data_IF_192184793642
#
_entry.id   IF_192184793642
#
_cell.length_a   1.000
_cell.length_b   1.000
_cell.length_c   1.000
_cell.angle_alpha   90.00
_cell.angle_beta   90.00
_cell.angle_gamma   90.00
#
_symmetry.space_group_name_H-M   'P 1'
#
loop_
_entity.id
_entity.type
_entity.pdbx_description
1 polymer ?
#
# COMPACT_ATOMS: atom_id res chain seq x y z
N UNK A 1 55.21 33.94 22.40
CA UNK A 1 53.77 34.54 23.35
C UNK A 1 53.01 34.70 21.97
N UNK A 2 52.03 33.39 21.45
CA UNK A 2 51.05 34.04 20.72
C UNK A 2 49.34 33.13 21.01
N UNK A 3 48.84 34.81 21.73
CA UNK A 3 47.64 34.17 22.88
C UNK A 3 46.69 33.17 21.90
N UNK A 4 46.13 32.41 22.22
CA UNK A 4 45.09 31.45 21.12
C UNK A 4 43.71 31.99 22.22
N UNK A 5 42.94 33.18 21.44
CA UNK A 5 41.87 33.07 21.58
C UNK A 5 40.75 32.05 21.34
N UNK A 6 40.27 31.48 22.04
CA UNK A 6 39.24 30.60 21.99
C UNK A 6 38.27 31.26 21.89
N UNK A 7 37.51 30.95 20.93
CA UNK A 7 36.11 31.69 20.67
C UNK A 7 35.31 30.14 21.28
N UNK A 8 33.81 30.41 21.80
CA UNK A 8 33.23 29.20 21.81
C UNK A 8 32.21 29.13 20.64
N UNK A 9 31.93 27.97 20.16
CA UNK A 9 30.88 27.75 19.12
C UNK A 9 29.40 27.90 19.91
N UNK A 10 29.27 28.97 19.00
CA UNK A 10 27.48 28.67 19.73
C UNK A 10 26.62 27.14 19.25
N UNK A 11 25.55 27.08 20.05
CA UNK A 11 25.20 25.63 19.59
C UNK A 11 24.58 26.10 18.52
N UNK A 12 24.88 24.69 17.40
CA UNK A 12 23.40 24.20 16.46
C UNK A 12 22.18 23.99 17.17
N UNK A 13 21.48 24.97 16.80
CA UNK A 13 19.95 25.01 17.01
C UNK A 13 19.52 23.76 16.32
N UNK A 14 19.50 22.69 16.68
CA UNK A 14 18.80 21.32 15.97
C UNK A 14 17.70 21.95 16.37
N UNK A 15 16.83 22.50 15.45
CA UNK A 15 15.36 22.75 15.37
C UNK A 15 14.49 21.56 15.19
N UNK A 16 14.79 20.59 15.63
CA UNK A 16 13.69 19.19 15.37
C UNK A 16 12.63 19.91 15.48
N UNK A 17 11.82 20.32 14.42
CA UNK A 17 10.30 20.64 14.26
C UNK A 17 9.65 18.96 14.55
N UNK A 18 9.13 18.68 15.63
CA UNK A 18 7.81 17.80 15.98
C UNK A 18 6.93 17.95 15.21
N UNK A 19 7.12 17.85 13.66
CA UNK A 19 6.38 17.87 12.63
C UNK A 19 5.12 16.55 12.88
N UNK A 20 4.57 16.26 13.38
CA UNK A 20 3.37 16.07 13.78
C UNK A 20 2.59 15.54 11.98
N UNK A 21 3.03 14.53 11.82
CA UNK A 21 2.93 14.44 10.51
C UNK A 21 1.72 13.51 10.97
N UNK A 22 0.76 14.13 10.04
CA UNK A 22 -1.05 12.68 10.01
C UNK A 22 -0.33 12.03 9.19
N UNK A 23 -1.61 10.37 9.59
CA UNK A 23 -1.57 9.33 9.01
C UNK A 23 -2.14 10.11 7.57
N UNK A 24 -1.66 9.49 6.04
CA UNK A 24 -1.43 9.63 5.21
C UNK A 24 -3.88 9.37 4.80
N UNK A 25 -4.49 9.96 4.39
CA UNK A 25 -5.32 9.35 3.49
C UNK A 25 -5.53 8.36 2.04
N UNK A 26 -6.07 7.65 2.39
CA UNK A 26 -5.88 6.74 1.08
C UNK A 26 -7.35 6.71 0.03
N UNK A 27 -7.30 7.71 -0.77
CA UNK A 27 -7.90 7.88 -2.07
C UNK A 27 -8.16 6.96 -3.31
N UNK A 28 -9.01 6.25 -3.22
CA UNK A 28 -8.52 5.38 -4.65
C UNK A 28 -9.88 5.89 -5.51
N UNK A 29 -9.49 6.37 -6.85
CA UNK A 29 -10.48 7.44 -7.45
C UNK A 29 -10.99 6.15 -8.15
N UNK A 30 -12.29 6.22 -9.44
CA UNK A 30 -12.67 5.86 -10.30
C UNK A 30 -12.07 4.92 -11.54
N UNK A 31 -10.72 5.69 -11.38
CA UNK A 31 -9.82 4.80 -12.50
C UNK A 31 -8.95 4.00 -11.89
N UNK A 32 -9.23 3.80 -10.55
CA UNK A 32 -8.63 2.71 -9.88
C UNK A 32 -7.10 3.19 -9.22
N UNK A 33 -6.72 4.57 -9.81
CA UNK A 33 -5.59 4.91 -9.37
C UNK A 33 -5.51 4.96 -7.61
N UNK A 34 -4.01 5.20 -6.99
CA UNK A 34 -4.52 5.54 -5.75
C UNK A 34 -3.61 6.52 -5.08
N UNK A 35 -4.11 7.22 -4.45
CA UNK A 35 -3.56 8.76 -4.16
C UNK A 35 -3.71 8.80 -2.43
N UNK A 36 -2.33 8.90 -2.11
CA UNK A 36 -2.25 8.43 -0.42
C UNK A 36 -2.19 11.11 -0.55
N UNK A 37 -3.22 11.42 0.51
CA UNK A 37 -3.37 12.91 0.26
C UNK A 37 -2.57 12.82 1.87
N UNK A 38 -2.06 13.85 2.01
CA UNK A 38 -1.34 14.30 2.76
C UNK A 38 -1.74 15.57 3.53
N UNK A 39 -1.42 15.77 4.63
CA UNK A 39 -1.78 16.76 5.92
C UNK A 39 -1.24 18.52 5.31
N UNK A 40 -0.06 18.50 4.42
CA UNK A 40 0.06 19.54 3.69
C UNK A 40 -0.64 19.91 2.52
N UNK A 41 -1.84 19.13 2.28
CA UNK A 41 -2.40 19.10 0.72
C UNK A 41 -1.87 18.81 -0.11
N UNK A 42 -0.98 17.97 -0.15
CA UNK A 42 0.28 17.45 -1.06
C UNK A 42 -0.90 16.31 -1.21
N UNK A 43 -0.48 15.25 -2.67
CA UNK A 43 -0.59 14.05 -2.98
C UNK A 43 0.60 13.59 -3.57
N UNK A 44 0.57 12.19 -3.64
CA UNK A 44 0.76 11.13 -4.11
C UNK A 44 0.49 10.05 -4.84
N UNK A 45 0.29 9.69 -6.01
CA UNK A 45 0.25 8.54 -6.90
C UNK A 45 0.90 7.47 -6.01
N UNK A 46 0.37 6.43 -5.55
CA UNK A 46 0.88 4.95 -5.39
C UNK A 46 1.23 3.97 -6.39
N UNK A 47 2.19 4.18 -7.22
CA UNK A 47 2.15 3.69 -8.86
C UNK A 47 2.24 2.05 -8.48
N UNK A 48 0.96 1.14 -8.89
CA UNK A 48 0.73 -0.05 -8.51
C UNK A 48 0.14 -0.56 -9.96
N UNK A 49 0.86 -1.95 -10.59
CA UNK A 49 0.29 -2.87 -11.62
C UNK A 49 -1.21 -3.28 -11.42
N UNK A 50 -1.96 -3.56 -12.42
CA UNK A 50 -3.30 -3.75 -12.19
C UNK A 50 -3.94 -4.66 -11.47
N UNK A 51 -2.79 -5.83 -11.21
CA UNK A 51 -2.74 -6.71 -10.58
C UNK A 51 -2.53 -6.74 -8.90
N UNK A 52 -1.35 -5.92 -8.70
CA UNK A 52 -1.05 -5.83 -7.12
C UNK A 52 -2.69 -4.86 -6.53
N UNK A 53 -3.06 -3.96 -7.49
CA UNK A 53 -4.28 -3.14 -7.15
C UNK A 53 -5.19 -4.23 -7.00
N UNK A 54 -5.20 -5.33 -7.76
CA UNK A 54 -6.77 -6.18 -7.83
C UNK A 54 -6.53 -6.76 -6.42
N UNK A 55 -5.39 -7.43 -5.84
CA UNK A 55 -4.95 -8.29 -4.83
C UNK A 55 -4.87 -7.17 -3.37
N UNK A 56 -4.62 -5.68 -3.56
CA UNK A 56 -5.00 -4.75 -2.86
C UNK A 56 -6.35 -4.34 -1.72
N UNK A 57 -7.40 -4.66 -3.00
CA UNK A 57 -8.61 -4.20 -3.13
C UNK A 57 -8.97 -5.36 -2.24
N UNK A 58 -8.66 -6.26 -2.31
CA UNK A 58 -9.30 -7.66 -1.95
C UNK A 58 -8.95 -7.62 -0.37
N UNK A 59 -8.19 -7.36 -0.25
CA UNK A 59 -7.86 -6.97 1.69
C UNK A 59 -8.42 -5.69 2.08
N UNK A 60 -8.79 -4.77 1.23
CA UNK A 60 -9.39 -3.64 2.03
C UNK A 60 -10.77 -3.59 1.67
N UNK A 61 -11.61 -4.45 0.82
CA UNK A 61 -12.28 -4.84 1.40
C UNK A 61 -13.22 -5.88 2.07
N UNK A 62 -12.11 -6.89 3.06
CA UNK A 62 -11.90 -8.12 3.46
C UNK A 62 -11.57 -7.52 5.04
N UNK A 63 -12.49 -6.86 5.56
CA UNK A 63 -11.92 -6.53 6.97
C UNK A 63 -11.23 -7.17 7.94
N UNK A 64 -11.99 -8.66 7.83
CA UNK A 64 -11.55 -9.96 9.06
C UNK A 64 -10.82 -10.88 8.15
N UNK A 65 -9.94 -10.22 7.08
CA UNK A 65 -8.88 -10.79 6.94
C UNK A 65 -8.66 -11.72 5.67
N UNK A 66 -7.83 -12.28 5.06
CA UNK A 66 -7.80 -13.31 4.38
C UNK A 66 -6.52 -13.99 4.62
N UNK A 67 -7.64 -15.50 4.34
CA UNK A 67 -6.20 -16.31 4.25
C UNK A 67 -5.27 -16.33 3.30
N UNK A 68 -3.76 -16.44 3.38
CA UNK A 68 -2.98 -16.55 1.74
C UNK A 68 -3.45 -18.01 1.62
N UNK A 69 -3.74 -19.00 2.40
CA UNK A 69 -3.89 -20.43 1.74
C UNK A 69 -5.40 -21.02 1.31
N UNK A 70 -5.97 -19.64 1.52
CA UNK A 70 -7.30 -19.84 0.99
C UNK A 70 -7.74 -18.74 -0.28
N UNK A 71 -6.56 -18.11 -0.66
CA UNK A 71 -6.93 -17.36 -2.02
C UNK A 71 -7.66 -17.48 -2.95
N UNK A 72 -7.45 -18.94 -3.52
CA UNK A 72 -8.34 -19.68 -3.90
C UNK A 72 -9.77 -19.74 -4.16
N UNK A 73 -10.34 -19.54 -3.12
CA UNK A 73 -11.46 -19.00 -3.12
C UNK A 73 -12.34 -17.83 -3.41
N UNK A 74 -11.23 -17.14 -3.41
CA UNK A 74 -11.49 -15.03 -3.61
C UNK A 74 -11.22 -15.28 -5.15
N UNK A 75 -11.02 -16.59 -6.22
CA UNK A 75 -10.93 -16.02 -7.12
C UNK A 75 -11.82 -15.47 -8.24
N UNK A 76 -12.72 -15.48 -8.18
CA UNK A 76 -14.40 -14.92 -8.19
C UNK A 76 -14.41 -13.33 -8.33
N UNK A 77 -14.01 -12.99 -6.86
CA UNK A 77 -13.69 -11.72 -6.54
C UNK A 77 -12.36 -10.62 -6.92
N UNK A 78 -11.31 -11.49 -7.02
CA UNK A 78 -10.03 -10.72 -7.51
C UNK A 78 -10.46 -10.85 -8.88
N UNK A 79 -10.93 -11.94 -10.00
CA UNK A 79 -11.08 -11.58 -11.43
C UNK A 79 -12.03 -10.42 -11.42
N UNK A 80 -13.57 -10.26 -10.61
CA UNK A 80 -14.17 -9.35 -10.76
C UNK A 80 -13.45 -8.00 -10.59
N UNK A 81 -13.12 -7.96 -9.90
CA UNK A 81 -12.31 -6.67 -9.34
C UNK A 81 -10.89 -6.49 -10.52
N UNK A 82 -10.47 -7.51 -11.43
CA UNK A 82 -9.41 -6.97 -11.85
C UNK A 82 -10.21 -7.03 -12.97
N UNK A 83 -10.70 -7.10 -13.80
CA UNK A 83 -11.35 -6.73 -15.03
C UNK A 83 -12.15 -5.14 -14.55
N UNK A 84 -12.37 -4.52 -13.76
CA UNK A 84 -12.92 -3.06 -13.68
C UNK A 84 -11.62 -2.33 -13.55
N UNK A 85 -10.38 -2.93 -13.16
CA UNK A 85 -8.66 -2.53 -13.05
C UNK A 85 -8.39 -2.16 -14.28
N UNK A 86 -8.58 -3.42 -15.25
CA UNK A 86 -7.52 -3.78 -16.18
C UNK A 86 -8.96 -3.08 -17.64
N UNK A 87 -8.67 -2.13 -18.03
CA UNK A 87 -9.24 -1.37 -19.11
C UNK A 87 -8.41 -1.99 -20.88
N UNK A 88 -7.90 -2.97 -20.80
CA UNK A 88 -6.56 -3.40 -21.85
C UNK A 88 -6.82 -4.74 -22.42
N UNK A 89 -6.82 -5.60 -20.86
CA UNK A 89 -6.79 -6.87 -21.09
C UNK A 89 -7.93 -7.89 -21.80
N UNK A 90 -6.68 -8.83 -22.64
CA UNK A 90 -8.57 -9.52 -22.56
C UNK A 90 -8.56 -10.78 -21.74
N UNK A 91 -10.16 -11.43 -21.71
CA UNK A 91 -10.33 -12.12 -20.51
C UNK A 91 -9.93 -13.59 -20.39
N UNK A 92 -9.05 -14.12 -21.74
CA UNK A 92 -8.08 -15.04 -21.02
C UNK A 92 -6.99 -14.67 -20.76
N UNK A 93 -6.55 -13.29 -20.89
CA UNK A 93 -4.68 -12.87 -20.13
C UNK A 93 -5.43 -12.73 -18.73
N UNK A 94 -6.22 -12.29 -18.42
CA UNK A 94 -6.89 -11.72 -16.98
C UNK A 94 -7.26 -13.16 -16.17
N UNK A 95 -7.90 -14.33 -16.76
CA UNK A 95 -8.15 -15.90 -15.96
C UNK A 95 -6.73 -16.28 -15.89
N UNK A 96 -5.86 -16.13 -16.94
CA UNK A 96 -4.37 -16.72 -16.57
C UNK A 96 -3.46 -16.14 -15.19
N UNK A 97 -3.57 -14.75 -15.60
CA UNK A 97 -2.77 -13.48 -14.38
C UNK A 97 -3.35 -14.10 -12.80
N UNK A 98 -4.99 -14.37 -12.96
CA UNK A 98 -5.53 -14.76 -11.47
C UNK A 98 -5.24 -16.08 -11.40
N UNK A 99 -4.91 -16.91 -12.28
CA UNK A 99 -4.98 -18.57 -11.57
C UNK A 99 -3.36 -18.53 -11.45
N UNK A 100 -2.72 -17.74 -11.69
CA UNK A 100 -0.89 -18.05 -11.24
C UNK A 100 -1.18 -17.29 -10.01
N UNK A 101 -2.08 -15.87 -9.67
CA UNK A 101 -2.33 -15.46 -8.75
C UNK A 101 -2.02 -16.04 -7.35
N UNK A 102 -3.14 -17.37 -7.54
CA UNK A 102 -3.89 -17.75 -6.71
C UNK A 102 -3.24 -19.40 -7.09
N UNK A 103 -2.53 -19.44 -7.18
CA UNK A 103 -1.86 -21.12 -7.70
C UNK A 103 -0.62 -20.81 -6.26
N UNK A 104 -0.78 -21.43 -5.52
CA UNK A 104 0.33 -22.03 -4.09
C UNK A 104 1.92 -22.21 -4.67
N UNK A 105 1.77 -22.52 -5.92
CA UNK A 105 3.39 -23.33 -6.06
C UNK A 105 3.95 -21.83 -7.20
N UNK A 106 3.41 -21.13 -7.74
CA UNK A 106 3.38 -19.72 -8.04
C UNK A 106 3.73 -18.72 -7.28
N UNK A 107 5.28 -17.91 -7.46
CA UNK A 107 5.24 -17.18 -6.88
C UNK A 107 4.64 -15.76 -6.83
N UNK A 108 3.63 -15.45 -7.82
CA UNK A 108 3.11 -14.45 -8.32
C UNK A 108 2.80 -13.71 -7.26
N UNK A 109 1.40 -14.07 -5.83
CA UNK A 109 1.44 -13.99 -5.24
C UNK A 109 2.15 -12.92 -4.41
N UNK A 110 3.87 -13.82 -3.76
CA UNK A 110 4.71 -13.26 -3.09
C UNK A 110 4.84 -12.23 -3.82
N UNK A 111 5.52 -12.17 -5.21
CA UNK A 111 6.14 -10.70 -5.88
C UNK A 111 4.95 -9.60 -5.89
N UNK A 112 3.46 -9.81 -5.97
CA UNK A 112 2.72 -9.15 -5.93
C UNK A 112 2.57 -8.51 -4.75
N UNK A 113 2.16 -8.77 -3.52
CA UNK A 113 3.02 -8.69 -1.83
C UNK A 113 3.99 -7.70 -1.47
N UNK A 114 5.21 -8.28 -2.30
CA UNK A 114 6.72 -7.14 -2.16
C UNK A 114 6.07 -6.29 -2.75
N UNK A 115 6.02 -5.74 -3.66
CA UNK A 115 5.82 -4.81 -4.78
C UNK A 115 4.88 -3.57 -4.14
N UNK A 116 3.25 -4.24 -3.52
CA UNK A 116 2.91 -4.05 -2.83
C UNK A 116 3.38 -3.15 -1.61
N UNK A 117 3.92 -3.52 -0.92
CA UNK A 117 4.87 -3.40 0.11
C UNK A 117 6.12 -2.12 -0.20
N UNK A 118 6.89 -2.58 -1.07
CA UNK A 118 7.53 -1.59 -1.48
C UNK A 118 7.05 -0.17 -1.82
N UNK A 119 5.86 -0.21 -2.74
CA UNK A 119 5.38 0.95 -2.95
C UNK A 119 4.69 1.87 -1.52
N UNK A 120 4.63 1.09 -1.20
CA UNK A 120 3.67 2.11 0.29
C UNK A 120 5.08 2.59 1.27
N UNK A 121 6.04 1.71 1.20
CA UNK A 121 7.40 1.86 1.88
C UNK A 121 7.77 3.10 1.35
N UNK A 122 7.96 3.24 0.20
CA UNK A 122 8.51 4.46 -0.57
C UNK A 122 7.60 5.85 -0.28
N UNK A 123 6.50 5.76 0.16
CA UNK A 123 5.55 7.44 -0.04
C UNK A 123 5.44 7.51 1.64
N UNK A 124 4.48 6.31 2.56
CA UNK A 124 3.96 6.61 3.41
C UNK A 124 5.13 6.35 4.81
N UNK A 125 5.09 7.58 5.20
CA UNK A 125 5.72 7.81 6.87
C UNK A 125 6.01 6.63 7.68
N UNK A 126 7.44 6.51 7.96
CA UNK A 126 7.60 5.48 8.62
C UNK A 126 6.59 4.78 9.48
N UNK A 127 6.51 5.81 10.71
CA UNK A 127 4.80 5.47 11.61
C UNK A 127 4.10 5.14 11.52
N UNK A 128 3.21 5.18 9.70
CA UNK A 128 1.90 4.91 9.10
C UNK A 128 2.32 3.70 8.54
N UNK A 129 3.36 3.28 8.15
CA UNK A 129 3.69 2.27 6.89
C UNK A 129 2.83 1.08 7.23
N UNK A 130 3.41 0.72 8.15
CA UNK A 130 2.50 -0.84 8.93
C UNK A 130 1.09 -0.94 8.90
N UNK A 131 0.39 0.20 8.92
CA UNK A 131 -1.34 0.41 8.68
C UNK A 131 -1.64 -0.04 6.87
N UNK A 132 -0.88 0.45 6.22
CA UNK A 132 -1.04 0.56 4.38
C UNK A 132 -0.64 -0.97 4.30
N UNK A 133 0.26 -1.88 4.79
CA UNK A 133 0.61 -3.21 4.32
C UNK A 133 -1.12 -4.37 4.53
N UNK A 134 -0.40 -5.02 3.94
CA UNK A 134 -1.08 -6.45 3.73
C UNK A 134 -0.57 -7.33 4.87
N UNK A 135 -0.90 -7.47 6.25
CA UNK A 135 0.23 -8.16 6.90
C UNK A 135 -1.22 -8.89 8.25
N UNK A 136 -0.03 -9.77 8.62
CA UNK A 136 -0.52 -10.52 9.39
C UNK A 136 0.50 -12.02 10.47
N UNK A 137 -0.15 -12.65 10.78
CA UNK A 137 1.07 -13.85 11.60
C UNK A 137 0.93 -14.71 10.53
N UNK A 138 2.38 -15.55 10.82
CA UNK A 138 2.35 -16.94 10.13
C UNK A 138 1.25 -17.70 10.20
N UNK A 139 0.69 -17.97 8.77
CA UNK A 139 -0.59 -18.62 8.96
C UNK A 139 -1.85 -18.69 9.27
N UNK A 140 -2.12 -17.18 9.58
CA UNK A 140 -3.30 -16.71 10.16
C UNK A 140 -3.79 -15.60 8.89
N UNK A 141 -4.64 -14.97 9.16
CA UNK A 141 -5.17 -14.43 8.28
C UNK A 141 -4.43 -13.10 7.63
N UNK A 142 -4.39 -12.24 6.81
CA UNK A 142 -3.53 -11.12 6.05
C UNK A 142 -4.29 -10.17 6.36
N UNK A 143 -4.68 -9.31 6.75
CA UNK A 143 -5.56 -7.52 6.69
C UNK A 143 -4.40 -6.67 6.25
N UNK A 144 -5.25 -4.61 5.41
CA UNK A 144 -4.63 -4.09 5.69
C UNK A 144 -5.15 -3.30 7.33
N UNK A 145 -4.71 -2.67 7.97
CA UNK A 145 -5.08 -2.16 9.28
C UNK A 145 -5.50 -0.97 9.79
N UNK A 146 -5.32 -0.23 8.29
CA UNK A 146 -6.04 1.08 7.80
C UNK A 146 -7.19 1.57 8.56
N UNK A 147 -7.03 2.16 8.81
CA UNK A 147 -8.74 2.17 9.33
C UNK A 147 -9.66 2.77 8.42
N UNK A 148 -10.97 2.55 8.26
CA UNK A 148 -11.58 2.90 7.12
C UNK A 148 -12.05 4.48 6.76
N UNK A 149 -12.06 5.09 7.65
CA UNK A 149 -12.11 6.54 7.95
C UNK A 149 -10.91 7.42 7.13
N UNK A 150 -10.15 6.19 6.74
CA UNK A 150 -8.65 7.08 6.21
C UNK A 150 -8.59 6.05 5.00
N UNK A 151 -9.93 5.79 4.85
CA UNK A 151 -10.18 5.12 2.90
C UNK A 151 -11.20 6.05 2.30
N UNK A 152 -11.35 6.25 0.98
CA UNK A 152 -11.98 6.62 0.05
C UNK A 152 -12.38 6.20 -1.21
N UNK A 153 -13.34 5.47 -1.53
CA UNK A 153 -13.64 5.15 -2.92
C UNK A 153 -14.39 5.83 -3.78
N UNK A 154 -14.01 6.76 -4.75
CA UNK A 154 -14.47 7.74 -5.43
C UNK A 154 -15.16 6.46 -6.42
N UNK A 155 -16.25 5.74 -6.35
CA UNK A 155 -17.00 5.74 -7.51
C UNK A 155 -17.69 6.36 -7.96
N UNK A 156 -17.48 6.63 -9.09
CA UNK A 156 -18.69 7.65 -10.15
C UNK A 156 -19.66 6.58 -10.75
#
# INVERSE_FOLDING_TARGET
MKDFQHRPKPASSGNRGNSQQACPHLFIDDRYRFWLMFADHSRQEVKLTPLCKTLYVLFLTNELGVSLYNLVDHKKELLDTYKRISRRLNFQQMQQSIEQLVDRRDNSMHEKLARIKAAFEALVPCQYTKLFLIDGDRREEKKISLPRNYVTFNQA
#
